data_IF_135336269817
#
_entry.id   IF_135336269817
#
_cell.length_a   1.000
_cell.length_b   1.000
_cell.length_c   1.000
_cell.angle_alpha   90.00
_cell.angle_beta   90.00
_cell.angle_gamma   90.00
#
_symmetry.space_group_name_H-M   'P 1'
#
loop_
_entity.id
_entity.type
_entity.pdbx_description
1 polymer ?
#
# COMPACT_ATOMS: atom_id res chain seq x y z
N UNK A 1 -7.13 95.36 4.10
CA UNK A 1 -7.91 95.76 5.54
C UNK A 1 -8.91 94.58 5.16
N UNK A 2 -8.67 93.47 5.13
CA UNK A 2 -9.19 92.15 5.18
C UNK A 2 -10.08 91.99 6.65
N UNK A 3 -11.52 92.07 5.85
CA UNK A 3 -12.95 91.63 7.09
C UNK A 3 -12.38 90.53 7.87
N UNK A 4 -12.88 90.53 8.89
CA UNK A 4 -12.90 89.07 9.91
C UNK A 4 -14.11 88.74 9.85
N UNK A 5 -14.44 88.24 9.18
CA UNK A 5 -16.41 87.83 8.91
C UNK A 5 -15.99 86.59 9.19
N UNK A 6 -16.87 85.87 9.94
CA UNK A 6 -17.11 84.24 9.46
C UNK A 6 -15.84 83.30 10.54
N UNK A 7 -15.61 83.78 11.09
CA UNK A 7 -14.68 82.66 12.55
C UNK A 7 -15.48 81.17 12.38
N UNK A 8 -16.95 81.84 12.41
CA UNK A 8 -18.09 80.66 12.58
C UNK A 8 -17.90 80.31 11.50
N UNK A 9 -17.95 80.36 10.30
CA UNK A 9 -18.13 79.68 9.07
C UNK A 9 -16.84 78.64 8.48
N UNK A 10 -15.77 79.00 8.94
CA UNK A 10 -14.49 78.20 9.10
C UNK A 10 -14.57 77.44 10.24
N UNK A 11 -15.31 77.23 11.47
CA UNK A 11 -15.79 76.13 12.13
C UNK A 11 -16.37 74.84 12.05
N UNK A 12 -17.50 75.44 11.13
CA UNK A 12 -18.51 74.40 10.68
C UNK A 12 -17.58 73.94 9.44
N UNK A 13 -16.95 74.42 8.61
CA UNK A 13 -16.57 73.78 7.63
C UNK A 13 -15.06 72.74 7.67
N UNK A 14 -14.64 73.02 8.74
CA UNK A 14 -13.35 71.91 9.62
C UNK A 14 -14.22 70.47 10.17
N UNK A 15 -15.55 71.00 10.97
CA UNK A 15 -16.32 69.87 11.55
C UNK A 15 -16.69 69.14 10.27
N UNK A 16 -17.38 69.87 8.76
CA UNK A 16 -17.57 69.06 8.12
C UNK A 16 -16.84 67.71 7.48
N UNK A 17 -15.58 68.25 7.19
CA UNK A 17 -14.11 67.83 6.26
C UNK A 17 -14.46 66.58 7.64
N UNK A 18 -13.78 66.99 8.93
CA UNK A 18 -13.52 66.08 9.82
C UNK A 18 -15.00 64.61 9.84
N UNK A 19 -16.26 64.88 9.72
CA UNK A 19 -16.82 63.76 9.35
C UNK A 19 -17.30 63.23 8.27
N UNK A 20 -16.78 64.03 7.28
CA UNK A 20 -16.39 63.31 5.83
C UNK A 20 -15.22 62.54 6.06
N UNK A 21 -13.97 62.84 6.64
CA UNK A 21 -12.95 61.52 7.01
C UNK A 21 -13.28 60.65 7.69
N UNK A 22 -13.70 60.87 8.81
CA UNK A 22 -14.17 59.92 9.29
C UNK A 22 -14.88 58.85 9.00
N UNK A 23 -16.09 59.28 8.08
CA UNK A 23 -17.43 58.29 7.21
C UNK A 23 -16.26 57.82 6.43
N UNK A 24 -15.22 58.02 5.60
CA UNK A 24 -14.40 57.67 4.78
C UNK A 24 -13.19 56.47 5.15
N UNK A 25 -12.92 56.25 6.51
CA UNK A 25 -12.22 55.66 7.16
C UNK A 25 -13.06 54.34 7.79
N UNK A 26 -14.63 54.69 8.53
CA UNK A 26 -15.11 53.82 8.74
C UNK A 26 -15.69 52.68 7.95
N UNK A 27 -15.90 53.63 5.69
CA UNK A 27 -16.31 53.02 5.30
C UNK A 27 -14.70 51.87 4.87
N UNK A 28 -13.80 52.24 4.56
CA UNK A 28 -12.54 51.85 3.97
C UNK A 28 -12.17 50.66 5.18
N UNK A 29 -12.45 50.94 6.58
CA UNK A 29 -12.40 50.00 7.58
C UNK A 29 -13.42 48.75 7.57
N UNK A 30 -14.96 49.10 7.14
CA UNK A 30 -15.60 48.06 7.20
C UNK A 30 -15.39 47.14 5.84
N UNK A 31 -15.00 47.78 4.57
CA UNK A 31 -14.58 46.72 3.75
C UNK A 31 -13.52 45.89 3.52
N UNK A 32 -12.27 46.43 4.19
CA UNK A 32 -11.51 45.38 5.22
C UNK A 32 -11.62 44.36 5.96
N UNK A 33 -12.56 44.66 6.91
CA UNK A 33 -12.75 43.38 7.69
C UNK A 33 -14.33 42.57 7.02
N UNK A 34 -14.73 43.42 6.16
CA UNK A 34 -15.79 41.85 5.21
C UNK A 34 -15.10 41.34 4.31
N UNK A 35 -13.83 41.85 3.78
CA UNK A 35 -13.01 40.89 3.09
C UNK A 35 -12.26 40.13 3.46
N UNK A 36 -11.44 40.43 4.58
CA UNK A 36 -10.74 39.52 5.10
C UNK A 36 -11.48 38.21 6.17
N UNK A 37 -12.65 38.57 6.34
CA UNK A 37 -13.74 37.92 6.91
C UNK A 37 -14.41 36.54 5.91
N UNK A 38 -14.54 37.16 4.34
CA UNK A 38 -15.02 36.72 3.06
C UNK A 38 -13.71 35.31 2.60
N UNK A 39 -12.24 36.11 2.86
CA UNK A 39 -11.10 35.15 2.93
C UNK A 39 -11.20 34.12 4.05
N UNK A 40 -11.09 34.35 5.43
CA UNK A 40 -10.89 33.12 6.38
C UNK A 40 -12.51 32.42 6.26
N UNK A 41 -13.56 32.49 6.31
CA UNK A 41 -15.24 32.24 5.66
C UNK A 41 -14.68 30.86 4.33
N UNK A 42 -13.67 30.99 3.56
CA UNK A 42 -13.59 30.49 2.48
C UNK A 42 -12.12 29.58 2.87
N UNK A 43 -11.57 30.17 3.75
CA UNK A 43 -10.16 28.82 4.03
C UNK A 43 -11.29 28.35 4.91
N UNK A 44 -11.84 28.69 6.30
CA UNK A 44 -12.19 27.36 7.13
C UNK A 44 -13.77 26.29 5.86
N UNK A 45 -13.81 26.49 5.05
CA UNK A 45 -14.87 25.89 4.18
C UNK A 45 -13.75 25.22 3.41
N UNK A 46 -12.70 24.98 2.84
CA UNK A 46 -12.10 24.96 2.10
C UNK A 46 -11.26 23.48 3.29
N UNK A 47 -10.50 23.69 4.08
CA UNK A 47 -10.38 22.34 4.97
C UNK A 47 -11.42 21.60 5.51
N UNK A 48 -12.77 22.48 5.48
CA UNK A 48 -14.09 21.48 5.83
C UNK A 48 -14.35 20.60 4.86
N UNK A 49 -14.09 21.02 3.82
CA UNK A 49 -14.13 20.52 1.86
C UNK A 49 -13.50 19.24 1.90
N UNK A 50 -11.86 19.48 2.54
CA UNK A 50 -10.36 18.58 2.55
C UNK A 50 -11.36 17.24 3.82
N UNK A 51 -11.59 17.63 4.96
CA UNK A 51 -12.03 16.74 5.73
C UNK A 51 -13.44 16.05 5.61
N UNK A 52 -14.51 16.46 4.60
CA UNK A 52 -15.11 16.10 3.95
C UNK A 52 -14.68 14.67 2.88
N UNK A 53 -13.65 15.47 1.98
CA UNK A 53 -12.86 14.34 1.05
C UNK A 53 -12.31 13.10 1.71
N UNK A 54 -11.76 13.49 2.93
CA UNK A 54 -10.89 12.58 3.98
C UNK A 54 -12.22 11.75 4.02
N UNK A 55 -12.88 11.66 4.63
CA UNK A 55 -13.78 11.11 5.02
C UNK A 55 -14.41 9.74 4.08
N UNK A 56 -14.94 10.28 2.63
CA UNK A 56 -15.09 9.86 1.84
C UNK A 56 -14.80 8.63 1.14
N UNK A 57 -13.07 9.12 1.79
CA UNK A 57 -11.92 7.77 1.04
C UNK A 57 -12.03 7.06 2.45
N UNK A 58 -12.03 7.23 3.63
CA UNK A 58 -12.24 6.20 4.76
C UNK A 58 -13.72 5.63 4.41
N UNK A 59 -14.32 5.61 3.83
CA UNK A 59 -16.13 5.19 3.52
C UNK A 59 -15.60 4.06 2.46
N UNK A 60 -15.25 4.92 1.25
CA UNK A 60 -14.72 4.33 0.10
C UNK A 60 -13.55 2.78 0.87
N UNK A 61 -12.57 2.90 1.26
CA UNK A 61 -11.91 1.98 1.87
C UNK A 61 -12.34 0.70 2.73
N UNK A 62 -13.33 1.66 3.41
CA UNK A 62 -14.44 0.52 4.75
C UNK A 62 -15.45 -0.62 3.17
N UNK A 63 -15.68 0.02 2.29
CA UNK A 63 -16.81 -0.72 0.81
C UNK A 63 -15.88 -1.29 0.58
N UNK A 64 -14.74 -1.44 0.33
CA UNK A 64 -14.23 -2.19 -0.43
C UNK A 64 -13.29 -3.27 -0.07
N UNK A 65 -13.14 -3.15 1.63
CA UNK A 65 -12.73 -3.72 2.87
C UNK A 65 -13.95 -4.94 2.44
N UNK A 66 -15.15 -4.70 2.61
CA UNK A 66 -16.23 -5.67 2.39
C UNK A 66 -16.60 -6.49 1.58
N UNK A 67 -16.41 -5.41 0.42
CA UNK A 67 -16.90 -5.79 -0.89
C UNK A 67 -15.59 -5.49 -1.52
N UNK A 68 -14.78 -6.25 -2.37
CA UNK A 68 -13.73 -5.87 -3.09
C UNK A 68 -14.66 -5.54 -4.70
N UNK A 69 -15.09 -6.57 -5.16
CA UNK A 69 -16.05 -6.65 -6.33
C UNK A 69 -17.46 -5.22 -6.50
N UNK A 70 -16.98 -4.34 -4.90
CA UNK A 70 -17.79 -3.21 -5.24
C UNK A 70 -17.39 -2.49 -6.06
N UNK A 71 -16.19 -2.41 -6.18
CA UNK A 71 -15.16 -0.92 -6.64
C UNK A 71 -15.77 -0.68 -8.28
N UNK A 72 -16.47 -1.13 -8.73
CA UNK A 72 -17.07 -0.95 -10.67
C UNK A 72 -18.55 -0.73 -10.59
N UNK A 73 -19.04 -0.89 -8.98
CA UNK A 73 -20.23 -0.50 -9.04
C UNK A 73 -20.68 0.87 -8.16
N UNK A 74 -20.70 1.92 -8.86
CA UNK A 74 -20.82 3.28 -8.24
C UNK A 74 -22.13 3.40 -7.28
N UNK A 75 -22.94 2.48 -7.22
CA UNK A 75 -24.06 2.86 -6.36
C UNK A 75 -23.32 2.09 -4.60
N UNK A 76 -22.52 2.09 -4.69
CA UNK A 76 -21.65 1.55 -3.39
C UNK A 76 -20.85 2.61 -2.63
N UNK A 77 -20.93 3.49 -3.61
CA UNK A 77 -20.17 4.79 -3.39
C UNK A 77 -20.98 5.84 -3.38
N UNK A 78 -21.93 6.32 -2.90
CA UNK A 78 -23.22 6.69 -2.99
C UNK A 78 -22.76 8.39 -2.57
N UNK A 79 -23.35 9.49 -3.00
CA UNK A 79 -22.68 10.87 -2.35
C UNK A 79 -23.14 11.11 -0.91
N UNK A 80 -22.53 11.22 0.00
CA UNK A 80 -22.60 11.06 1.78
C UNK A 80 -22.61 12.33 2.24
N UNK A 81 -23.55 12.67 2.89
CA UNK A 81 -23.33 13.85 3.35
C UNK A 81 -22.73 13.77 5.20
N UNK A 82 -21.59 14.92 5.57
CA UNK A 82 -20.60 14.45 6.67
C UNK A 82 -20.24 15.44 7.45
N UNK A 83 -20.61 15.87 8.51
CA UNK A 83 -19.92 16.87 9.29
C UNK A 83 -20.79 17.96 8.82
N UNK A 84 -21.43 18.33 8.37
CA UNK A 84 -22.53 19.56 7.36
C UNK A 84 -21.88 19.39 6.25
N UNK A 85 -21.02 19.26 5.42
CA UNK A 85 -21.09 19.15 4.15
C UNK A 85 -20.97 18.00 3.33
N UNK A 86 -21.20 17.61 2.18
CA UNK A 86 -20.87 15.96 1.50
C UNK A 86 -19.38 15.74 0.82
N UNK A 87 -19.46 14.35 1.12
CA UNK A 87 -18.39 13.66 0.17
C UNK A 87 -18.99 12.90 -1.16
N UNK A 88 -18.57 13.19 -2.54
CA UNK A 88 -18.62 12.46 -3.25
C UNK A 88 -17.13 11.07 -4.00
N UNK A 89 -17.34 9.56 -4.20
CA UNK A 89 -16.31 9.23 -4.39
C UNK A 89 -16.45 8.05 -5.24
N UNK A 90 -15.45 8.37 -6.24
CA UNK A 90 -15.22 7.46 -7.83
C UNK A 90 -13.98 7.18 -7.19
N UNK A 91 -14.57 4.95 -7.74
CA UNK A 91 -13.38 4.38 -7.84
C UNK A 91 -13.26 4.36 -8.96
N UNK A 92 -12.13 4.02 -9.89
CA UNK A 92 -12.05 3.68 -11.19
C UNK A 92 -10.14 2.29 -11.21
N UNK A 93 -10.55 1.98 -11.93
CA UNK A 93 -9.23 0.67 -12.08
C UNK A 93 -7.99 2.16 -12.35
N UNK A 94 -6.82 1.43 -12.02
CA UNK A 94 -5.84 2.01 -12.50
C UNK A 94 -5.13 2.00 -13.61
N UNK A 95 -5.52 1.28 -14.70
CA UNK A 95 -5.08 1.29 -16.11
C UNK A 95 -3.90 0.74 -16.45
N UNK A 96 -3.61 -0.24 -15.42
CA UNK A 96 -2.64 -0.84 -15.38
C UNK A 96 -1.80 -1.70 -17.01
N UNK A 97 -2.42 -1.38 -17.79
CA UNK A 97 -2.26 -1.54 -19.31
C UNK A 97 -3.13 -2.72 -19.87
N UNK A 98 -4.00 -3.23 -18.97
CA UNK A 98 -4.69 -4.68 -19.45
C UNK A 98 -5.66 -4.14 -20.61
N UNK A 99 -5.80 -2.90 -21.11
CA UNK A 99 -7.07 -2.36 -22.00
C UNK A 99 -8.65 -2.60 -21.37
N UNK A 100 -8.62 -3.17 -20.19
CA UNK A 100 -10.10 -3.66 -19.60
C UNK A 100 -10.46 -2.15 -18.64
N UNK A 101 -10.87 -1.15 -18.02
CA UNK A 101 -11.25 -0.75 -17.31
C UNK A 101 -12.68 -1.48 -16.18
N UNK A 102 -12.59 -2.29 -16.48
CA UNK A 102 -13.46 -3.21 -15.93
C UNK A 102 -13.18 -4.43 -15.38
N UNK A 103 -12.26 -4.81 -15.66
CA UNK A 103 -11.04 -5.61 -14.65
C UNK A 103 -10.47 -5.34 -14.23
N UNK A 104 -9.55 -5.50 -12.93
CA UNK A 104 -8.52 -4.88 -12.33
C UNK A 104 -7.66 -6.05 -11.66
N UNK A 105 -6.34 -6.42 -12.77
CA UNK A 105 -5.59 -7.59 -12.50
C UNK A 105 -4.63 -7.65 -11.49
N UNK A 106 -4.15 -6.58 -10.99
CA UNK A 106 -2.82 -6.50 -9.86
C UNK A 106 -3.52 -6.12 -8.83
N UNK A 107 -5.18 -5.79 -8.59
CA UNK A 107 -5.88 -5.30 -7.13
C UNK A 107 -5.56 -4.34 -6.92
N UNK A 108 -5.60 -2.94 -7.18
CA UNK A 108 -5.54 -1.88 -7.22
C UNK A 108 -6.56 -1.07 -8.22
N UNK A 109 -6.77 -0.03 -7.07
CA UNK A 109 -8.17 1.23 -7.69
C UNK A 109 -7.55 2.26 -7.20
N UNK A 110 -7.80 3.26 -8.03
CA UNK A 110 -7.62 5.00 -7.68
C UNK A 110 -8.91 5.24 -7.53
N UNK A 111 -8.92 6.01 -5.83
CA UNK A 111 -9.97 6.53 -5.02
C UNK A 111 -10.15 8.12 -5.07
N UNK A 112 -10.94 8.57 -6.53
CA UNK A 112 -10.97 9.90 -6.21
C UNK A 112 -12.10 10.63 -5.48
N UNK A 113 -11.87 11.49 -4.89
CA UNK A 113 -12.86 11.89 -3.59
C UNK A 113 -13.24 13.52 -3.76
N UNK A 114 -14.04 13.89 -3.79
CA UNK A 114 -14.59 14.96 -3.98
C UNK A 114 -15.54 15.30 -2.61
N UNK A 115 -14.68 16.27 -1.95
CA UNK A 115 -15.76 16.74 -0.76
C UNK A 115 -15.59 18.38 -1.23
N UNK A 116 -17.15 18.32 -0.41
CA UNK A 116 -17.61 19.95 -0.88
C UNK A 116 -18.47 20.31 0.28
N UNK A 117 -18.26 21.67 1.11
CA UNK A 117 -18.44 22.27 1.94
C UNK A 117 -19.07 23.70 1.82
N UNK A 118 -20.47 24.37 1.38
CA UNK A 118 -20.45 25.69 1.35
C UNK A 118 -20.71 25.98 -0.16
N UNK A 119 -19.46 26.60 0.02
CA UNK A 119 -19.04 27.18 -1.59
C UNK A 119 -17.57 26.61 -2.13
N UNK A 120 -17.04 25.81 -0.92
CA UNK A 120 -15.73 25.32 -1.44
C UNK A 120 -15.72 23.72 -2.08
N UNK A 121 -14.73 23.27 -2.77
CA UNK A 121 -14.19 22.06 -2.95
C UNK A 121 -13.40 21.56 -3.05
N UNK A 122 -13.30 20.47 -2.96
CA UNK A 122 -11.58 20.09 -2.96
C UNK A 122 -12.12 18.27 -3.72
N UNK A 123 -10.76 17.97 -3.95
CA UNK A 123 -10.48 16.61 -4.33
C UNK A 123 -9.39 15.64 -3.63
N UNK A 124 -9.60 14.82 -3.39
CA UNK A 124 -7.91 13.92 -3.25
C UNK A 124 -8.63 12.63 -4.00
N UNK A 125 -7.54 12.12 -4.45
CA UNK A 125 -6.74 10.90 -5.05
C UNK A 125 -5.57 10.04 -4.01
N UNK A 126 -6.52 8.72 -3.95
CA UNK A 126 -5.78 7.91 -3.30
C UNK A 126 -5.56 6.29 -4.33
N UNK A 127 -4.34 5.97 -4.36
CA UNK A 127 -4.62 4.79 -5.23
C UNK A 127 -4.48 3.58 -3.83
N UNK A 128 -5.72 2.85 -3.75
CA UNK A 128 -5.80 2.00 -2.95
C UNK A 128 -5.76 0.68 -3.06
N UNK A 129 -4.67 -0.41 -2.58
CA UNK A 129 -4.28 -1.84 -3.12
C UNK A 129 -4.97 -2.87 -2.05
N UNK A 130 -4.18 -3.81 -2.48
CA UNK A 130 -5.22 -4.87 -1.50
C UNK A 130 -3.61 -6.12 -1.16
N UNK A 131 -4.03 -6.38 -0.25
CA UNK A 131 -3.12 -7.79 0.09
C UNK A 131 -3.61 -8.88 0.71
N UNK A 132 -3.07 -10.50 -0.19
CA UNK A 132 -4.05 -11.73 -0.68
C UNK A 132 -3.93 -12.14 0.77
N UNK A 133 -5.13 -13.13 0.73
CA UNK A 133 -5.32 -13.75 1.67
C UNK A 133 -4.38 -15.24 1.65
N UNK A 134 -3.62 -15.37 1.02
CA UNK A 134 -2.44 -16.05 0.90
C UNK A 134 -1.48 -16.11 2.02
N UNK A 135 -1.41 -14.45 2.62
CA UNK A 135 -0.72 -13.69 3.11
C UNK A 135 -1.23 -14.15 4.59
N UNK A 136 -2.51 -14.45 4.85
CA UNK A 136 -2.99 -14.75 6.05
C UNK A 136 -2.91 -16.34 6.37
N UNK A 137 -2.05 -16.90 5.99
CA UNK A 137 -1.93 -18.04 6.40
C UNK A 137 -0.67 -18.78 6.32
N UNK A 138 -0.10 -19.76 6.96
CA UNK A 138 0.91 -20.02 7.71
C UNK A 138 1.78 -21.06 6.39
N UNK A 139 0.72 -21.65 5.57
CA UNK A 139 0.34 -22.71 3.94
C UNK A 139 -0.52 -21.91 3.11
N UNK A 140 -0.03 -21.28 2.26
CA UNK A 140 -1.14 -21.23 0.88
C UNK A 140 -0.63 -21.98 -0.04
N UNK A 141 -1.24 -23.09 -0.96
CA UNK A 141 -0.75 -23.86 -2.04
C UNK A 141 -2.26 -23.69 -2.92
N UNK A 142 -1.77 -23.48 -4.66
CA UNK A 142 -3.43 -23.78 -5.15
C UNK A 142 -2.99 -25.18 -5.36
N UNK A 143 -2.26 -26.00 -4.78
CA UNK A 143 -2.41 -27.78 -5.03
C UNK A 143 -2.43 -28.26 -3.75
N UNK A 144 -1.84 -29.40 -3.59
CA UNK A 144 -1.84 -29.91 -1.95
C UNK A 144 -0.83 -29.89 -1.11
N UNK A 145 -0.99 -29.82 0.27
CA UNK A 145 0.14 -29.59 1.12
C UNK A 145 0.37 -31.20 1.53
N UNK A 146 1.26 -32.19 1.37
CA UNK A 146 1.66 -32.98 2.04
C UNK A 146 2.35 -33.32 3.26
N UNK A 147 2.28 -33.87 3.82
CA UNK A 147 3.16 -33.78 5.80
C UNK A 147 2.83 -35.16 6.35
N UNK A 148 4.25 -35.00 6.18
CA UNK A 148 4.60 -36.92 6.55
C UNK A 148 5.43 -36.08 7.94
N UNK A 149 5.73 -37.50 9.13
CA UNK A 149 6.86 -37.89 9.88
C UNK A 149 6.21 -36.89 11.12
N UNK A 150 7.29 -35.65 11.92
CA UNK A 150 6.33 -34.97 12.90
C UNK A 150 6.52 -33.68 12.42
N UNK A 151 5.93 -33.67 11.14
CA UNK A 151 5.95 -31.47 10.77
C UNK A 151 4.23 -31.42 11.36
N UNK A 152 4.53 -30.27 11.74
CA UNK A 152 3.57 -29.05 12.57
C UNK A 152 3.81 -27.51 12.09
N UNK A 153 1.81 -27.28 11.67
CA UNK A 153 1.54 -26.00 11.40
C UNK A 153 0.91 -24.79 12.03
N UNK A 154 1.19 -24.36 12.81
CA UNK A 154 0.95 -23.44 13.58
C UNK A 154 0.31 -22.63 12.60
N UNK A 155 -1.31 -22.51 12.40
CA UNK A 155 -1.73 -21.35 11.74
C UNK A 155 -2.81 -22.00 10.60
N UNK A 156 -3.26 -20.68 10.59
CA UNK A 156 -4.12 -21.06 9.00
C UNK A 156 -3.46 -21.66 7.76
N UNK A 157 -3.93 -22.54 7.06
CA UNK A 157 -3.73 -23.23 5.71
C UNK A 157 -4.99 -23.60 5.07
N UNK A 158 -4.36 -23.24 3.57
CA UNK A 158 -5.23 -23.34 2.06
C UNK A 158 -4.45 -24.03 1.14
N UNK A 159 -5.29 -24.93 1.03
CA UNK A 159 -4.54 -25.89 -0.33
C UNK A 159 -5.95 -25.94 -1.12
N UNK A 160 -5.53 -26.31 -2.19
CA UNK A 160 -6.41 -25.72 -3.78
C UNK A 160 -7.01 -24.63 -4.05
N UNK A 161 -5.96 -23.72 -3.32
CA UNK A 161 -6.03 -21.75 -3.56
C UNK A 161 -6.49 -21.36 -4.90
N UNK A 162 -6.99 -20.70 -5.20
CA UNK A 162 -7.23 -20.29 -6.17
C UNK A 162 -6.26 -19.01 -7.20
N UNK A 163 -6.01 -19.16 -6.41
CA UNK A 163 -4.20 -18.38 -7.10
C UNK A 163 -3.39 -17.28 -6.38
N UNK A 164 -2.11 -17.43 -6.24
CA UNK A 164 -1.18 -16.98 -5.07
C UNK A 164 -0.94 -15.48 -5.66
N UNK A 165 -1.07 -14.84 -4.56
CA UNK A 165 -0.61 -13.35 -4.82
C UNK A 165 0.37 -12.77 -6.24
N UNK A 166 0.39 -12.30 -6.81
CA UNK A 166 0.86 -11.48 -8.53
C UNK A 166 2.27 -10.67 -7.80
N UNK A 167 3.14 -11.10 -8.24
CA UNK A 167 3.94 -10.50 -8.06
C UNK A 167 4.76 -9.38 -8.99
N UNK A 168 5.26 -8.30 -8.41
CA UNK A 168 5.57 -7.45 -9.06
C UNK A 168 7.01 -7.67 -9.26
N UNK A 169 7.90 -8.21 -10.31
CA UNK A 169 8.69 -8.97 -10.76
C UNK A 169 9.34 -7.68 -11.21
N UNK A 170 9.66 -6.17 -11.96
CA UNK A 170 10.38 -5.97 -11.42
C UNK A 170 10.77 -4.59 -10.21
N UNK A 171 9.67 -4.55 -9.13
CA UNK A 171 9.71 -4.23 -7.95
C UNK A 171 10.92 -4.99 -6.91
N UNK A 172 10.94 -6.14 -6.96
CA UNK A 172 11.40 -7.78 -6.95
C UNK A 172 13.02 -7.56 -6.67
N UNK A 173 12.83 -7.95 -8.61
CA UNK A 173 14.25 -7.68 -9.06
C UNK A 173 15.45 -6.63 -8.29
N UNK A 174 14.68 -5.21 -8.17
CA UNK A 174 15.03 -3.99 -8.12
C UNK A 174 15.25 -4.06 -6.22
N UNK A 175 13.96 -4.48 -5.48
CA UNK A 175 15.05 -4.49 -4.23
C UNK A 175 15.65 -5.38 -3.74
N UNK A 176 15.53 -7.02 -4.61
CA UNK A 176 16.73 -7.88 -4.18
C UNK A 176 18.39 -7.44 -4.57
N UNK A 177 18.40 -6.33 -5.81
CA UNK A 177 19.74 -6.05 -6.08
C UNK A 177 19.88 -4.79 -5.22
N UNK A 178 19.31 -4.20 -4.63
CA UNK A 178 19.06 -3.18 -3.19
C UNK A 178 19.55 -4.08 -2.27
N UNK A 179 19.50 -5.11 -2.25
CA UNK A 179 19.84 -5.98 -0.71
C UNK A 179 21.13 -6.10 -0.68
N UNK A 180 22.00 -5.74 -0.10
CA UNK A 180 23.76 -6.54 -0.19
C UNK A 180 24.47 -6.98 1.07
N UNK A 181 22.96 -7.36 2.18
CA UNK A 181 22.97 -7.75 3.43
C UNK A 181 22.68 -9.61 3.11
N UNK A 182 23.30 -10.19 2.58
CA UNK A 182 23.33 -11.83 2.62
C UNK A 182 24.53 -12.72 3.59
N UNK A 183 24.31 -13.74 3.72
CA UNK A 183 24.88 -14.65 3.68
C UNK A 183 26.31 -15.44 2.79
N UNK A 184 26.35 -14.32 1.38
CA UNK A 184 27.17 -14.41 0.61
C UNK A 184 28.03 -13.46 0.01
N UNK A 185 29.14 -13.41 -0.32
CA UNK A 185 30.02 -12.75 -0.49
C UNK A 185 29.59 -11.31 -1.24
N UNK A 186 29.78 -10.25 -1.16
CA UNK A 186 29.35 -9.24 -1.32
C UNK A 186 29.32 -9.18 -3.31
N UNK A 187 28.17 -9.61 -4.05
CA UNK A 187 28.29 -9.43 -5.23
C UNK A 187 27.39 -7.81 -6.04
N UNK A 188 28.02 -7.78 -7.45
CA UNK A 188 27.21 -6.78 -7.90
C UNK A 188 26.22 -6.68 -8.37
N UNK A 189 24.75 -7.81 -7.94
CA UNK A 189 23.45 -8.07 -8.25
C UNK A 189 23.11 -7.68 -6.88
N UNK A 190 23.71 -7.89 -5.70
CA UNK A 190 23.34 -7.87 -4.60
C UNK A 190 22.45 -9.47 -4.13
N UNK A 191 21.18 -9.76 -4.19
CA UNK A 191 20.55 -10.87 -3.60
C UNK A 191 19.56 -11.27 -4.72
N UNK A 192 20.04 -11.33 -6.25
CA UNK A 192 19.18 -11.33 -7.33
C UNK A 192 20.10 -12.53 -8.32
N UNK A 193 19.52 -13.73 -8.06
CA UNK A 193 19.98 -14.66 -8.75
C UNK A 193 19.45 -15.09 -9.93
N UNK A 194 20.03 -15.69 -10.91
CA UNK A 194 19.50 -16.21 -12.59
C UNK A 194 19.68 -17.57 -12.55
N UNK A 195 18.54 -18.76 -12.00
CA UNK A 195 18.93 -19.85 -11.98
C UNK A 195 19.36 -20.51 -10.03
N UNK A 196 20.26 -21.51 -9.96
CA UNK A 196 20.47 -22.17 -8.82
C UNK A 196 21.74 -20.82 -7.80
N UNK A 197 21.50 -21.72 -6.86
CA UNK A 197 22.68 -21.29 -6.24
C UNK A 197 23.68 -22.12 -6.39
N UNK A 198 25.24 -21.70 -6.69
CA UNK A 198 26.28 -21.99 -6.60
C UNK A 198 27.07 -22.75 -5.17
N UNK A 199 26.28 -22.31 -4.29
CA UNK A 199 26.73 -22.59 -2.83
C UNK A 199 25.61 -22.24 -2.23
N UNK A 200 25.84 -23.18 -0.81
CA UNK A 200 24.82 -23.11 0.72
C UNK A 200 24.91 -21.76 1.10
N UNK A 201 24.13 -20.66 1.19
CA UNK A 201 24.29 -19.51 2.11
C UNK A 201 24.40 -19.61 3.33
N UNK A 202 25.24 -18.95 4.49
CA UNK A 202 25.22 -18.90 5.33
C UNK A 202 24.28 -18.49 6.33
N UNK A 203 23.35 -16.69 5.33
CA UNK A 203 22.26 -16.69 6.11
C UNK A 203 21.86 -15.88 5.01
N UNK A 204 19.99 -15.90 4.98
CA UNK A 204 19.49 -14.67 4.43
C UNK A 204 18.39 -14.20 4.85
N UNK A 205 18.36 -12.82 4.44
CA UNK A 205 17.95 -11.59 4.98
C UNK A 205 17.57 -10.71 4.20
N UNK A 206 16.39 -10.23 4.48
CA UNK A 206 15.46 -9.25 3.05
C UNK A 206 15.31 -10.12 2.15
N UNK A 207 14.83 -9.19 0.88
CA UNK A 207 14.55 -9.75 -0.38
C UNK A 207 15.70 -10.52 -0.99
N UNK A 208 15.46 -11.71 -1.37
CA UNK A 208 16.40 -12.43 -2.06
C UNK A 208 14.60 -13.03 -3.74
N UNK A 209 15.94 -12.90 -4.51
CA UNK A 209 15.10 -13.01 -5.92
C UNK A 209 15.72 -14.41 -6.55
N UNK A 210 15.50 -15.14 -6.71
CA UNK A 210 16.01 -16.15 -7.69
C UNK A 210 15.19 -16.23 -9.11
N UNK A 211 15.53 -15.86 -10.00
CA UNK A 211 15.09 -15.63 -11.12
C UNK A 211 15.26 -17.10 -12.14
N UNK A 212 14.08 -17.47 -12.84
CA UNK A 212 14.53 -18.34 -14.12
C UNK A 212 15.65 -18.54 -14.77
N UNK A 213 16.40 -19.82 -14.96
CA UNK A 213 17.67 -20.05 -16.05
C UNK A 213 17.33 -19.27 -17.05
N UNK A 214 18.26 -18.40 -17.31
CA UNK A 214 18.75 -17.68 -18.79
C UNK A 214 17.62 -18.29 -20.43
N UNK A 215 17.76 -19.52 -19.94
CA UNK A 215 16.44 -20.70 -21.10
C UNK A 215 15.60 -20.05 -21.40
N UNK A 216 14.70 -19.82 -19.51
CA UNK A 216 13.53 -20.13 -19.44
C UNK A 216 13.01 -21.22 -18.72
N UNK A 217 14.06 -21.94 -18.34
CA UNK A 217 14.05 -23.42 -17.67
C UNK A 217 13.92 -22.85 -15.99
N UNK A 218 12.71 -23.18 -15.12
CA UNK A 218 12.49 -23.29 -13.47
C UNK A 218 13.92 -23.29 -12.98
N UNK A 219 13.92 -22.25 -11.83
CA UNK A 219 15.35 -22.63 -10.69
C UNK A 219 14.76 -24.13 -10.18
N UNK A 220 15.82 -24.51 -9.48
CA UNK A 220 16.22 -25.60 -8.73
C UNK A 220 16.92 -25.51 -7.51
N UNK A 221 16.13 -24.65 -6.50
CA UNK A 221 16.70 -24.26 -5.25
C UNK A 221 17.09 -25.11 -4.23
N UNK A 222 18.42 -25.52 -4.15
CA UNK A 222 18.70 -26.30 -2.84
C UNK A 222 19.38 -25.74 -2.03
N UNK A 223 18.64 -25.64 -0.91
CA UNK A 223 18.81 -25.17 0.44
C UNK A 223 19.41 -26.11 1.59
N UNK A 224 21.16 -26.60 1.88
CA UNK A 224 21.13 -27.78 2.24
C UNK A 224 22.21 -27.49 3.66
N UNK A 225 21.88 -28.08 5.28
CA UNK A 225 23.11 -27.59 5.91
C UNK A 225 22.72 -26.68 7.29
N UNK A 226 23.29 -26.16 7.88
CA UNK A 226 22.81 -24.94 8.82
C UNK A 226 22.34 -23.72 8.05
N UNK A 227 21.55 -23.14 8.27
CA UNK A 227 20.86 -21.93 7.61
C UNK A 227 20.15 -21.10 8.76
N UNK A 228 20.75 -19.98 8.91
CA UNK A 228 20.08 -19.31 9.77
C UNK A 228 19.33 -17.49 9.29
N UNK A 229 18.27 -17.11 9.98
CA UNK A 229 18.17 -16.27 9.12
C UNK A 229 17.51 -14.96 10.46
N UNK A 230 18.04 -14.98 11.65
CA UNK A 230 16.95 -14.78 13.31
C UNK A 230 18.24 -13.26 13.08
N UNK A 231 18.88 -12.95 12.06
CA UNK A 231 19.68 -11.68 12.60
C UNK A 231 18.70 -10.52 11.52
N UNK A 232 17.19 -10.87 11.07
CA UNK A 232 16.41 -10.26 9.91
C UNK A 232 15.32 -11.10 9.47
N UNK A 233 14.13 -10.53 9.22
CA UNK A 233 13.26 -11.49 8.78
C UNK A 233 13.56 -11.02 6.89
N UNK A 234 13.62 -12.41 6.05
CA UNK A 234 13.80 -12.27 4.67
C UNK A 234 12.46 -12.76 4.18
N UNK A 235 12.46 -12.29 2.95
CA UNK A 235 11.50 -12.72 1.79
C UNK A 235 12.12 -13.29 0.64
N UNK A 236 11.91 -14.69 0.55
CA UNK A 236 12.52 -15.71 -0.52
C UNK A 236 11.65 -15.91 -1.55
N UNK A 237 11.81 -15.27 -2.89
CA UNK A 237 10.93 -15.24 -4.21
C UNK A 237 12.01 -16.60 -5.51
N UNK A 238 11.39 -17.56 -5.67
CA UNK A 238 11.61 -17.92 -6.21
C UNK A 238 10.93 -18.37 -7.59
N UNK A 239 11.66 -18.85 -8.55
CA UNK A 239 10.84 -18.68 -10.13
C UNK A 239 11.17 -19.92 -10.72
N UNK A 240 10.42 -20.71 -9.60
CA UNK A 240 10.91 -22.21 -9.88
C UNK A 240 10.87 -23.25 -8.28
N UNK A 241 11.58 -23.83 -7.89
CA UNK A 241 11.22 -25.23 -7.53
C UNK A 241 12.10 -25.08 -6.10
N UNK A 242 12.02 -24.83 -4.54
CA UNK A 242 13.02 -25.41 -3.57
C UNK A 242 12.70 -25.99 -2.54
N UNK A 243 14.17 -26.66 -2.65
CA UNK A 243 14.38 -27.96 -1.21
C UNK A 243 15.01 -27.31 -0.85
N UNK A 244 14.52 -27.74 0.90
CA UNK A 244 15.08 -27.58 1.97
C UNK A 244 15.74 -28.47 3.16
N UNK A 245 16.88 -29.12 3.57
CA UNK A 245 17.19 -29.57 4.23
C UNK A 245 18.31 -29.42 4.93
N UNK A 246 18.32 -30.25 6.25
CA UNK A 246 18.76 -30.33 7.11
C UNK A 246 18.98 -29.29 8.41
N UNK A 247 19.08 -28.52 9.00
CA UNK A 247 18.48 -27.82 10.22
C UNK A 247 18.64 -26.39 9.92
N UNK A 248 17.27 -26.08 9.51
CA UNK A 248 16.96 -24.13 9.11
C UNK A 248 16.24 -23.54 10.25
N UNK A 249 16.62 -22.28 10.52
CA UNK A 249 15.62 -21.50 10.57
C UNK A 249 15.86 -20.37 10.15
N UNK A 250 14.36 -19.95 9.95
CA UNK A 250 14.22 -19.07 8.73
C UNK A 250 12.32 -18.21 9.22
N UNK A 251 13.10 -17.22 9.65
CA UNK A 251 11.85 -15.77 9.74
C UNK A 251 11.46 -15.07 8.17
N UNK A 252 10.47 -15.47 7.92
CA UNK A 252 9.93 -14.89 6.71
C UNK A 252 9.12 -15.19 5.83
N UNK A 253 9.21 -14.96 4.61
CA UNK A 253 8.36 -15.13 3.55
C UNK A 253 8.94 -16.21 2.70
N UNK A 254 8.19 -17.68 2.08
CA UNK A 254 9.02 -18.50 1.21
C UNK A 254 7.78 -17.95 0.01
N UNK A 255 8.09 -17.80 -1.00
CA UNK A 255 7.24 -17.53 -2.26
C UNK A 255 7.68 -18.17 -3.56
N UNK A 256 6.88 -19.13 -4.42
CA UNK A 256 7.27 -19.90 -5.06
C UNK A 256 6.21 -19.74 -5.97
N UNK A 257 6.97 -19.42 -7.66
CA UNK A 257 5.57 -19.58 -8.60
C UNK A 257 6.91 -19.98 -9.70
N UNK A 258 5.69 -21.11 -10.35
CA UNK A 258 6.85 -21.48 -11.54
C UNK A 258 5.49 -22.68 -12.46
N UNK A 259 6.00 -22.75 -13.43
CA UNK A 259 4.94 -23.67 -14.66
C UNK A 259 4.85 -24.86 -14.47
N UNK A 260 5.88 -25.84 -13.60
CA UNK A 260 5.79 -27.47 -13.63
C UNK A 260 7.14 -27.53 -12.33
N UNK A 261 6.82 -28.35 -11.15
CA UNK A 261 7.86 -28.55 -10.26
C UNK A 261 6.68 -29.14 -8.95
N UNK A 262 7.53 -29.35 -7.90
CA UNK A 262 7.47 -29.58 -6.40
C UNK A 262 7.80 -28.25 -6.20
N UNK A 263 6.79 -27.57 -6.29
CA UNK A 263 7.40 -26.40 -5.71
C UNK A 263 8.52 -26.15 -4.57
N UNK A 264 7.78 -26.38 -3.65
CA UNK A 264 8.15 -26.46 -2.00
C UNK A 264 8.46 -27.80 -1.35
N UNK A 265 9.82 -28.00 -0.98
CA UNK A 265 10.02 -29.60 -0.32
C UNK A 265 10.64 -29.05 1.02
N UNK A 266 10.03 -29.02 2.53
CA UNK A 266 10.91 -28.86 3.28
C UNK A 266 11.39 -30.09 3.99
N UNK A 267 12.64 -30.11 4.47
CA UNK A 267 13.04 -31.98 5.08
C UNK A 267 13.74 -31.57 5.86
N UNK A 268 14.14 -32.25 7.19
CA UNK A 268 14.39 -32.82 7.91
C UNK A 268 14.73 -31.83 9.51
N UNK A 269 14.75 -30.71 10.08
CA UNK A 269 14.39 -29.99 11.17
C UNK A 269 14.64 -28.85 11.28
N UNK A 270 13.36 -28.07 10.50
CA UNK A 270 13.27 -26.93 9.87
C UNK A 270 12.43 -25.83 10.48
N UNK A 271 12.61 -25.03 11.18
CA UNK A 271 11.86 -24.11 12.00
C UNK A 271 11.64 -23.04 11.01
N UNK A 272 10.00 -22.73 10.79
CA UNK A 272 10.20 -20.93 9.74
C UNK A 272 8.88 -20.50 10.75
N UNK A 273 9.57 -19.55 10.86
CA UNK A 273 8.76 -18.05 11.71
C UNK A 273 7.87 -17.25 10.70
N UNK A 274 6.72 -17.18 10.19
CA UNK A 274 6.15 -16.72 8.81
C UNK A 274 5.34 -17.44 8.18
N UNK A 275 5.66 -17.80 6.85
CA UNK A 275 4.88 -18.94 5.92
C UNK A 275 5.02 -18.80 4.68
N UNK A 276 4.64 -19.69 4.25
CA UNK A 276 5.03 -20.69 2.41
C UNK A 276 4.00 -20.43 1.82
N UNK A 277 3.89 -19.39 0.10
CA UNK A 277 3.10 -19.52 -0.32
C UNK A 277 3.60 -20.00 -1.87
N UNK A 278 2.68 -21.16 -2.47
CA UNK A 278 3.33 -21.85 -3.50
C UNK A 278 2.56 -22.00 -4.60
N UNK A 279 2.48 -21.56 -6.10
CA UNK A 279 1.90 -22.19 -7.56
C UNK A 279 1.43 -23.73 -7.48
N UNK A 280 2.36 -24.51 -6.70
CA UNK A 280 2.42 -25.89 -7.02
C UNK A 280 2.20 -26.45 -5.67
N UNK A 281 2.70 -28.17 -5.10
CA UNK A 281 2.37 -28.31 -4.40
C UNK A 281 3.77 -28.17 -3.04
N UNK A 282 3.34 -28.53 -1.51
CA UNK A 282 4.20 -27.98 -0.43
C UNK A 282 4.52 -29.41 -0.07
N UNK A 283 5.67 -29.92 0.41
CA UNK A 283 6.12 -31.41 0.94
C UNK A 283 6.84 -30.67 2.19
N UNK A 284 5.98 -31.59 3.14
CA UNK A 284 6.75 -31.15 5.04
C UNK A 284 7.08 -32.66 5.42
N UNK A 285 8.38 -32.58 5.87
CA UNK A 285 8.70 -33.91 6.18
C UNK A 285 9.83 -33.80 7.14
N UNK A 286 9.76 -34.86 7.98
CA UNK A 286 10.80 -34.68 9.04
C UNK A 286 10.20 -33.84 10.36
N UNK A 287 10.56 -33.28 11.26
CA UNK A 287 10.57 -32.57 12.32
C UNK A 287 10.88 -30.63 11.54
N UNK A 288 9.65 -30.48 10.68
CA UNK A 288 9.49 -28.98 10.19
C UNK A 288 8.67 -28.59 11.59
N UNK A 289 8.55 -27.51 11.92
CA UNK A 289 7.76 -26.40 12.10
C UNK A 289 7.70 -24.94 11.15
N UNK A 290 6.49 -24.90 11.43
CA UNK A 290 5.91 -24.00 10.90
C UNK A 290 4.60 -23.46 11.01
N UNK A 291 5.63 -21.83 11.89
CA UNK A 291 4.68 -20.93 13.42
C UNK A 291 4.07 -19.78 12.32
N UNK A 292 2.99 -19.63 12.23
CA UNK A 292 2.72 -18.37 11.58
C UNK A 292 3.07 -16.88 12.24
N UNK A 293 2.93 -15.92 11.59
CA UNK A 293 3.50 -14.74 11.87
C UNK A 293 3.24 -13.66 11.11
N UNK A 294 2.14 -13.03 11.23
CA UNK A 294 1.78 -12.07 10.68
C UNK A 294 2.64 -10.74 10.87
N UNK A 295 3.39 -10.33 11.46
CA UNK A 295 4.37 -9.83 11.35
C UNK A 295 5.96 -9.63 10.27
N UNK A 296 5.55 -10.90 10.12
CA UNK A 296 6.56 -11.41 9.16
C UNK A 296 6.22 -11.75 7.69
N UNK A 297 4.92 -11.91 7.52
CA UNK A 297 3.97 -12.12 6.29
C UNK A 297 3.55 -11.20 5.74
N UNK A 298 3.27 -9.72 6.52
CA UNK A 298 2.65 -8.52 5.79
C UNK A 298 3.76 -7.27 6.74
N UNK A 299 4.60 -7.38 5.84
CA UNK A 299 5.46 -6.14 6.47
C UNK A 299 5.76 -4.90 5.11
N UNK A 300 6.18 -4.14 5.60
CA UNK A 300 6.12 -2.79 4.10
C UNK A 300 7.01 -3.41 3.34
N UNK A 301 7.71 -4.39 3.23
CA UNK A 301 8.33 -5.04 1.79
C UNK A 301 7.79 -5.48 1.41
N UNK A 302 6.65 -6.75 1.54
CA UNK A 302 5.38 -7.61 1.28
C UNK A 302 4.83 -7.29 0.73
N UNK A 303 4.09 -6.10 1.47
CA UNK A 303 3.06 -4.74 0.65
C UNK A 303 3.54 -4.04 -0.63
N UNK A 304 5.06 -3.85 -0.41
CA UNK A 304 5.70 -3.59 -2.42
C UNK A 304 5.55 -4.18 -3.46
N UNK A 305 5.80 -6.11 -2.92
CA UNK A 305 6.72 -6.70 -4.01
C UNK A 305 4.92 -7.59 -4.51
N UNK A 306 4.35 -7.08 -3.76
CA UNK A 306 2.92 -8.31 -4.11
C UNK A 306 1.83 -7.18 -4.68
N UNK A 307 1.13 -7.36 -5.73
CA UNK A 307 0.12 -6.93 -6.50
C UNK A 307 -1.14 -7.85 -5.60
N UNK A 308 -1.90 -7.73 -4.55
CA UNK A 308 -3.49 -8.07 -4.44
C UNK A 308 -3.86 -8.34 -3.36
N UNK A 309 -5.20 -8.23 -2.79
CA UNK A 309 -5.89 -8.89 -1.83
C UNK A 309 -6.42 -7.95 -0.34
N UNK A 310 -6.91 -8.78 0.71
CA UNK A 310 -8.01 -8.62 1.64
C UNK A 310 -8.17 -6.96 2.11
N UNK A 311 -7.18 -6.28 2.58
CA UNK A 311 -7.61 -5.24 3.45
C UNK A 311 -7.23 -3.88 2.64
N UNK A 312 -7.92 -3.45 1.60
CA UNK A 312 -7.42 -1.72 0.98
C UNK A 312 -6.80 -0.79 2.43
N UNK A 313 -5.54 -1.13 1.78
CA UNK A 313 -4.69 0.19 2.25
C UNK A 313 -4.39 1.57 1.18
N UNK A 314 -4.02 2.46 1.35
CA UNK A 314 -3.63 3.68 0.97
C UNK A 314 -2.36 3.46 0.41
N UNK A 315 -1.59 3.50 -0.72
CA UNK A 315 -0.49 3.75 -0.80
C UNK A 315 0.05 4.51 -1.21
N UNK A 316 -0.75 5.86 -1.88
CA UNK A 316 -0.38 7.02 -2.21
C UNK A 316 -1.69 8.13 -2.12
N UNK A 317 -1.65 9.54 -1.29
CA UNK A 317 -2.27 10.49 -1.04
C UNK A 317 -2.10 11.61 -1.26
N UNK A 318 -2.70 12.33 -2.50
CA UNK A 318 -2.67 13.72 -3.32
C UNK A 318 -4.00 14.10 -2.91
N UNK A 319 -3.67 15.58 -2.77
CA UNK A 319 -4.73 16.73 -3.03
C UNK A 319 -4.70 16.61 -4.83
N UNK A 320 -5.58 16.98 -5.46
CA UNK A 320 -5.33 17.49 -6.95
C UNK A 320 -6.23 18.27 -7.45
N UNK A 321 -6.06 18.86 -7.93
CA UNK A 321 -6.35 20.10 -8.67
C UNK A 321 -7.03 19.46 -10.02
N UNK A 322 -8.31 19.75 -10.48
CA UNK A 322 -9.12 19.48 -11.77
C UNK A 322 -8.96 20.61 -13.30
#
# INVERSE_FOLDING_TARGET
>A
MFSFGDQKGMSTVVVITMLMLLSLFTSVGTQLVSKDSEKTSGLLQSERALYAAEGGLRMAQYTLKNSWTSWNNAASFPQTSFAGGSFDATVTDDSDGDWNNNLDSNNKVIVTVQGSMGNATRYIQATVSRYSSAFGNAVYTEQTLNVDGSAHVYGPVTQNGSAIPVLDVAAAIAAARANTSNGFAARPDGNYFQGDFSANPSSLNGVIFIDAHADGSPADVNLSGNVDTTSGSAIFIVMGDVHVSGNVTYDGLIYTTGAVGLDVTLTGNVGIAGGVISSNDVNLSGSVVLEYSQGHMVNSLTTSLFLSGVNPSTQSWAEIFP
#
